data_IF_362687663770
#
_entry.id   IF_362687663770
#
_cell.length_a   1.000
_cell.length_b   1.000
_cell.length_c   1.000
_cell.angle_alpha   90.00
_cell.angle_beta   90.00
_cell.angle_gamma   90.00
#
_symmetry.space_group_name_H-M   'P 1'
#
loop_
_entity.id
_entity.type
_entity.pdbx_description
1 polymer ?
#
# COMPACT_ATOMS: atom_id res chain seq x y z
N UNK A 1 5.68 -8.71 -24.09
CA UNK A 1 6.40 -7.52 -23.91
C UNK A 1 7.64 -7.96 -23.47
N UNK A 2 8.25 -7.30 -23.24
CA UNK A 2 9.53 -7.27 -22.34
C UNK A 2 9.20 -7.09 -20.52
N UNK A 3 9.87 -8.11 -20.15
CA UNK A 3 9.76 -8.07 -18.68
C UNK A 3 10.47 -6.89 -17.98
N UNK A 4 10.43 -6.27 -17.07
CA UNK A 4 10.59 -4.75 -16.41
C UNK A 4 10.94 -5.09 -15.20
N UNK A 5 9.69 -5.40 -14.62
CA UNK A 5 9.02 -5.66 -13.06
C UNK A 5 9.58 -7.67 -12.95
N UNK A 6 10.24 -7.90 -12.11
CA UNK A 6 10.46 -8.77 -11.73
C UNK A 6 9.85 -9.30 -10.26
N UNK A 7 9.20 -10.64 -9.96
CA UNK A 7 8.63 -11.36 -9.00
C UNK A 7 9.20 -11.02 -7.59
N UNK A 8 10.21 -10.74 -7.58
CA UNK A 8 11.32 -10.36 -6.57
C UNK A 8 10.55 -8.85 -5.95
N UNK A 9 10.41 -7.75 -7.19
CA UNK A 9 9.96 -6.83 -6.83
C UNK A 9 8.58 -6.60 -6.74
N UNK A 10 7.96 -7.50 -6.66
CA UNK A 10 6.51 -7.83 -6.61
C UNK A 10 6.23 -8.58 -5.26
N UNK A 11 7.18 -9.35 -4.59
CA UNK A 11 7.23 -9.77 -3.44
C UNK A 11 7.89 -9.12 -2.68
N UNK A 12 8.67 -7.37 -3.05
CA UNK A 12 8.68 -6.94 -1.58
C UNK A 12 7.85 -6.23 -1.00
N UNK A 13 6.45 -6.54 -1.83
CA UNK A 13 5.26 -5.68 -1.10
C UNK A 13 4.66 -6.50 -0.23
N UNK A 14 4.82 -7.68 -0.21
CA UNK A 14 3.62 -8.84 0.23
C UNK A 14 4.84 -8.97 2.12
N UNK A 15 4.07 -9.29 2.93
CA UNK A 15 4.25 -9.65 3.84
C UNK A 15 5.09 -10.78 4.66
N UNK A 16 5.28 -11.99 3.03
CA UNK A 16 5.56 -13.25 2.97
C UNK A 16 7.22 -13.45 1.72
N UNK A 17 7.68 -14.50 1.68
CA UNK A 17 8.98 -14.40 1.18
C UNK A 17 8.76 -15.80 -0.48
N UNK A 18 7.52 -16.42 -0.02
CA UNK A 18 7.65 -17.49 -1.16
C UNK A 18 6.61 -16.74 -2.05
N UNK A 19 6.89 -16.88 -3.12
CA UNK A 19 6.40 -16.87 -4.64
C UNK A 19 5.11 -18.13 -5.28
N UNK A 20 4.44 -17.72 -5.26
CA UNK A 20 3.78 -18.25 -5.87
C UNK A 20 3.04 -18.09 -7.31
N UNK A 21 1.80 -18.93 -7.75
CA UNK A 21 1.25 -19.04 -9.12
C UNK A 21 0.47 -17.33 -8.95
N UNK A 22 -0.20 -17.43 -7.88
CA UNK A 22 -0.89 -15.46 -7.61
C UNK A 22 0.07 -14.78 -7.60
N UNK A 23 1.22 -14.76 -7.53
CA UNK A 23 2.36 -13.58 -7.12
C UNK A 23 2.85 -13.67 -8.90
N UNK A 24 2.86 -14.76 -9.48
CA UNK A 24 3.28 -14.16 -10.86
C UNK A 24 2.22 -14.12 -11.59
N UNK A 25 1.34 -14.09 -11.37
CA UNK A 25 -0.09 -13.34 -12.21
C UNK A 25 0.33 -12.16 -11.93
N UNK A 26 0.14 -11.13 -10.47
CA UNK A 26 0.39 -10.20 -10.39
C UNK A 26 1.65 -9.55 -10.80
N UNK A 27 2.86 -9.98 -11.14
CA UNK A 27 3.91 -9.79 -11.40
C UNK A 27 3.78 -9.68 -13.08
N UNK A 28 3.18 -10.04 -13.79
CA UNK A 28 2.55 -10.01 -15.49
C UNK A 28 1.69 -8.91 -15.59
N UNK A 29 0.85 -8.81 -14.41
CA UNK A 29 -0.37 -7.51 -14.51
C UNK A 29 0.69 -6.16 -14.22
N UNK A 30 1.25 -5.74 -13.42
CA UNK A 30 2.28 -4.93 -13.60
C UNK A 30 2.95 -4.57 -14.21
N UNK A 31 3.70 -5.15 -15.14
CA UNK A 31 4.43 -5.26 -16.48
C UNK A 31 3.25 -4.95 -17.74
N UNK A 32 2.51 -4.99 -17.66
CA UNK A 32 1.24 -4.74 -18.54
C UNK A 32 0.94 -3.43 -18.27
N UNK A 33 0.55 -3.26 -17.25
CA UNK A 33 0.57 -1.92 -16.45
C UNK A 33 1.01 -0.60 -16.62
N UNK A 34 3.00 -1.47 -16.40
CA UNK A 34 4.19 -0.64 -16.75
C UNK A 34 3.97 0.18 -18.29
N UNK A 35 4.10 -0.70 -19.41
CA UNK A 35 3.76 -0.43 -20.90
C UNK A 35 2.64 0.06 -20.98
N UNK A 36 1.20 0.24 -20.27
CA UNK A 36 0.60 1.06 -20.75
C UNK A 36 1.18 2.40 -20.27
N UNK A 37 1.54 2.94 -18.67
CA UNK A 37 1.83 4.03 -18.32
C UNK A 37 2.79 4.60 -19.23
N UNK A 38 3.50 3.98 -19.96
CA UNK A 38 5.02 4.13 -20.75
C UNK A 38 4.52 4.59 -22.34
N UNK A 39 3.28 3.81 -22.40
CA UNK A 39 2.59 4.01 -24.15
C UNK A 39 2.31 5.61 -23.57
N UNK A 40 1.18 6.08 -22.34
CA UNK A 40 0.63 6.88 -22.27
C UNK A 40 2.00 8.03 -21.59
N UNK A 41 3.43 7.78 -22.00
CA UNK A 41 4.67 8.71 -22.07
C UNK A 41 4.43 9.33 -20.38
N UNK A 42 3.59 8.94 -19.16
CA UNK A 42 3.30 9.02 -18.13
C UNK A 42 5.08 8.32 -17.69
N UNK A 43 5.46 7.62 -17.84
CA UNK A 43 6.70 7.32 -16.97
C UNK A 43 8.05 7.88 -16.97
N UNK A 44 7.98 9.06 -18.51
CA UNK A 44 9.20 9.89 -18.43
C UNK A 44 8.57 11.46 -17.26
N UNK A 45 7.51 11.20 -16.43
CA UNK A 45 7.54 11.88 -15.73
C UNK A 45 8.51 11.76 -14.10
N UNK A 46 8.73 10.81 -14.05
CA UNK A 46 9.59 10.25 -13.48
C UNK A 46 11.42 10.29 -13.81
N UNK A 47 12.32 10.60 -13.05
CA UNK A 47 13.58 10.75 -12.84
C UNK A 47 14.65 9.27 -13.14
N UNK A 48 13.63 8.34 -12.57
CA UNK A 48 13.84 6.72 -12.79
C UNK A 48 13.34 6.06 -13.15
N UNK A 49 13.23 4.88 -13.94
CA UNK A 49 12.58 4.03 -14.24
C UNK A 49 12.23 3.45 -12.85
N UNK A 50 12.89 3.28 -11.73
CA UNK A 50 12.18 2.52 -10.42
C UNK A 50 10.64 3.51 -10.09
N UNK A 51 10.79 4.62 -10.19
CA UNK A 51 9.88 5.05 -9.80
C UNK A 51 8.81 4.43 -10.43
N UNK A 52 8.71 4.89 -11.83
CA UNK A 52 7.79 4.38 -12.54
C UNK A 52 7.17 2.49 -12.58
N UNK A 53 8.22 1.84 -11.98
CA UNK A 53 7.89 0.61 -11.90
C UNK A 53 6.99 -0.09 -10.33
N UNK A 54 7.36 1.13 -9.54
CA UNK A 54 6.86 1.24 -8.34
C UNK A 54 5.21 1.67 -8.58
N UNK A 55 5.24 2.85 -9.14
CA UNK A 55 3.63 3.02 -9.53
C UNK A 55 3.13 1.68 -10.12
N UNK A 56 3.61 0.99 -11.67
CA UNK A 56 3.09 -0.06 -11.76
C UNK A 56 2.39 -0.87 -10.97
N UNK A 57 3.52 -1.62 -10.20
CA UNK A 57 3.33 -2.66 -8.84
C UNK A 57 2.05 -1.66 -7.99
N UNK A 58 1.96 -0.54 -7.35
CA UNK A 58 1.60 -0.15 -6.87
C UNK A 58 -0.22 0.09 -7.04
N UNK A 59 -0.42 0.11 -8.56
CA UNK A 59 -1.80 -0.10 -9.40
C UNK A 59 -1.91 -1.66 -8.82
N UNK A 60 -1.50 -2.41 -9.45
CA UNK A 60 -1.43 -4.14 -9.33
C UNK A 60 -1.45 -4.72 -7.98
N UNK A 61 -0.86 -4.11 -6.84
CA UNK A 61 -1.08 -3.90 -5.52
C UNK A 61 -2.71 -3.40 -4.86
N UNK A 62 -3.02 -2.46 -5.23
CA UNK A 62 -4.51 -2.15 -5.43
C UNK A 62 -5.48 -2.47 -5.97
N UNK A 63 -5.37 -3.19 -7.24
CA UNK A 63 -6.19 -4.28 -7.74
C UNK A 63 -6.04 -5.75 -7.02
N UNK A 64 -5.00 -6.34 -7.28
CA UNK A 64 -5.31 -7.32 -5.86
C UNK A 64 -5.72 -7.15 -3.76
N UNK A 65 -5.56 -6.39 -3.91
CA UNK A 65 -6.52 -5.68 -2.18
C UNK A 65 -7.89 -6.21 -2.70
N UNK A 66 -8.16 -5.31 -3.47
CA UNK A 66 -9.91 -4.82 -4.23
C UNK A 66 -10.35 -6.21 -4.64
N UNK A 67 -9.63 -7.61 -5.39
CA UNK A 67 -9.73 -7.97 -5.66
C UNK A 67 -9.99 -9.67 -4.70
N UNK A 68 -9.04 -9.62 -3.57
CA UNK A 68 -8.49 -10.20 -2.66
C UNK A 68 -9.26 -10.20 -1.16
N UNK A 69 -10.46 -8.65 -1.45
CA UNK A 69 -11.00 -7.97 -0.12
C UNK A 69 -10.13 -7.95 0.90
N UNK A 70 -8.90 -7.79 0.97
CA UNK A 70 -8.18 -7.36 2.19
C UNK A 70 -8.26 -5.90 2.99
N UNK A 71 -8.89 -5.00 2.07
CA UNK A 71 -9.87 -4.25 2.88
C UNK A 71 -9.36 -2.96 3.14
N UNK A 72 -7.70 -3.00 2.36
CA UNK A 72 -7.00 -1.62 2.67
C UNK A 72 -7.32 -0.41 2.03
N UNK A 73 -7.82 -0.78 0.83
CA UNK A 73 -8.41 0.54 0.08
C UNK A 73 -9.63 0.77 0.22
N UNK A 74 -10.33 0.29 0.68
CA UNK A 74 -11.79 0.26 1.37
C UNK A 74 -11.74 1.33 2.48
N UNK A 75 -10.45 0.90 3.48
CA UNK A 75 -10.44 1.57 4.55
C UNK A 75 -10.24 2.99 4.17
N UNK A 76 -9.52 3.46 3.30
CA UNK A 76 -8.95 4.64 2.79
C UNK A 76 -10.18 5.12 2.44
N UNK A 77 -11.03 4.71 1.58
CA UNK A 77 -12.00 5.16 0.61
C UNK A 77 -13.19 5.35 2.07
N UNK A 78 -13.52 4.48 2.98
CA UNK A 78 -14.18 5.46 3.92
C UNK A 78 -14.47 6.09 4.87
N UNK A 79 -12.58 6.24 5.35
CA UNK A 79 -12.18 7.00 5.99
C UNK A 79 -12.36 8.57 5.45
N UNK A 80 -11.93 8.16 3.67
CA UNK A 80 -12.07 10.00 3.40
C UNK A 80 -13.70 10.72 2.80
N UNK A 81 -14.87 9.51 2.92
CA UNK A 81 -16.03 9.23 3.23
C UNK A 81 -16.74 10.40 4.10
N UNK A 82 -15.83 9.60 5.65
CA UNK A 82 -16.30 10.04 6.89
C UNK A 82 -15.71 11.72 6.93
N UNK A 83 -14.77 12.00 6.38
CA UNK A 83 -13.74 13.12 6.50
C UNK A 83 -14.56 14.10 5.89
N UNK A 84 -15.10 14.04 4.29
CA UNK A 84 -14.50 14.56 3.53
C UNK A 84 -15.93 14.76 2.75
N UNK A 85 -16.78 13.85 2.87
CA UNK A 85 -18.19 13.59 2.20
C UNK A 85 -17.82 12.79 0.66
N UNK A 86 -16.60 12.84 0.29
CA UNK A 86 -16.44 11.30 -1.10
C UNK A 86 -15.60 10.47 -0.51
N UNK A 87 -15.57 9.56 -1.37
CA UNK A 87 -14.53 8.73 -0.88
C UNK A 87 -12.68 8.59 -1.53
N UNK A 88 -12.74 9.28 -2.71
CA UNK A 88 -11.88 9.77 -3.25
C UNK A 88 -11.45 11.22 -2.98
N UNK A 89 -10.22 11.70 -2.61
CA UNK A 89 -9.82 13.16 -2.88
C UNK A 89 -9.65 13.64 -4.34
N UNK A 90 -10.42 14.92 -4.68
CA UNK A 90 -10.68 15.27 -6.38
C UNK A 90 -11.58 14.94 -7.31
N UNK A 91 -10.90 13.37 -7.63
CA UNK A 91 -11.25 12.73 -8.91
C UNK A 91 -13.18 11.97 -8.77
N UNK A 92 -13.45 11.67 -7.44
CA UNK A 92 -15.05 11.06 -7.24
C UNK A 92 -15.82 12.36 -8.07
N UNK A 93 -15.62 13.49 -8.03
CA UNK A 93 -16.44 14.48 -8.75
C UNK A 93 -16.01 15.54 -10.08
N UNK A 94 -15.06 15.17 -10.18
CA UNK A 94 -14.27 15.68 -11.02
C UNK A 94 -14.63 16.57 -12.66
N UNK A 95 -15.69 15.38 -13.15
CA UNK A 95 -16.49 16.00 -14.14
C UNK A 95 -17.18 17.43 -13.38
N UNK A 96 -17.66 17.73 -12.23
CA UNK A 96 -18.12 18.51 -11.63
C UNK A 96 -17.10 20.08 -11.81
N UNK A 97 -16.57 20.02 -11.66
CA UNK A 97 -15.25 21.19 -11.95
C UNK A 97 -14.36 21.02 -13.29
N UNK A 98 -14.56 20.07 -13.85
CA UNK A 98 -13.62 19.95 -15.06
C UNK A 98 -14.21 19.27 -16.48
N UNK A 99 -14.61 20.12 -17.11
CA UNK A 99 -15.28 19.46 -18.44
C UNK A 99 -14.04 18.84 -19.72
N UNK A 100 -13.87 17.29 -19.28
CA UNK A 100 -12.80 17.11 -20.47
C UNK A 100 -13.90 16.08 -21.13
N UNK A 101 -13.50 15.91 -22.91
CA UNK A 101 -14.25 15.01 -23.63
C UNK A 101 -13.19 13.60 -23.57
N UNK A 102 -12.84 13.07 -22.49
CA UNK A 102 -11.86 12.11 -22.03
C UNK A 102 -12.64 11.46 -21.06
N UNK A 103 -13.50 12.65 -20.03
CA UNK A 103 -14.49 11.77 -19.18
C UNK A 103 -15.65 11.37 -19.55
N UNK A 104 -16.20 11.96 -20.77
CA UNK A 104 -17.52 11.37 -20.93
C UNK A 104 -18.38 10.14 -20.72
N UNK A 105 -17.57 9.13 -20.82
CA UNK A 105 -17.73 7.82 -20.46
C UNK A 105 -17.74 7.25 -19.28
N UNK A 106 -16.96 7.40 -18.30
CA UNK A 106 -16.31 7.43 -17.18
C UNK A 106 -17.74 6.48 -16.22
N UNK A 107 -18.09 5.47 -15.47
CA UNK A 107 -18.87 5.29 -14.62
C UNK A 107 -19.13 6.22 -13.81
N UNK A 108 -20.04 6.23 -12.80
CA UNK A 108 -20.41 6.48 -11.31
C UNK A 108 -19.43 6.30 -10.63
N UNK A 109 -18.92 6.55 -9.37
CA UNK A 109 -17.98 5.92 -8.33
C UNK A 109 -19.19 5.00 -7.52
N UNK A 110 -18.29 3.49 -7.96
CA UNK A 110 -19.50 2.22 -6.93
C UNK A 110 -17.87 2.13 -5.86
N UNK A 111 -18.22 1.96 -4.58
CA UNK A 111 -16.95 1.85 -3.40
C UNK A 111 -16.90 0.48 -3.21
N UNK A 112 -18.03 -0.21 -4.06
CA UNK A 112 -17.71 -1.92 -4.35
C UNK A 112 -16.81 -2.58 -5.46
N UNK A 113 -16.67 -1.40 -6.48
CA UNK A 113 -15.96 -1.76 -7.45
C UNK A 113 -14.45 -1.44 -8.35
N UNK A 114 -13.51 -1.73 -8.93
CA UNK A 114 -12.72 -0.71 -8.86
C UNK A 114 -13.15 0.66 -9.65
N UNK A 115 -12.54 1.82 -9.57
CA UNK A 115 -12.85 3.17 -9.94
C UNK A 115 -11.85 3.50 -10.69
N UNK A 116 -12.00 4.54 -12.17
CA UNK A 116 -10.79 5.13 -12.98
C UNK A 116 -10.47 6.17 -11.40
N UNK A 117 -11.35 6.59 -10.60
CA UNK A 117 -10.79 7.66 -9.73
C UNK A 117 -9.70 7.38 -9.09
N UNK A 118 -9.53 6.11 -8.54
CA UNK A 118 -9.18 5.53 -7.37
C UNK A 118 -7.27 5.53 -8.48
N UNK A 119 -7.19 4.97 -9.82
CA UNK A 119 -6.24 4.89 -10.25
C UNK A 119 -5.77 6.00 -10.68
N UNK A 120 -6.44 7.04 -11.09
CA UNK A 120 -6.11 8.80 -11.21
C UNK A 120 -5.33 8.86 -10.11
N UNK A 121 -6.18 8.91 -8.71
CA UNK A 121 -5.34 9.17 -7.18
C UNK A 121 -4.36 8.53 -6.91
N UNK A 122 -3.94 6.96 -7.36
CA UNK A 122 -2.61 6.58 -7.09
C UNK A 122 -1.66 7.18 -7.95
N UNK A 123 -1.82 7.42 -9.27
CA UNK A 123 -0.76 8.43 -9.97
C UNK A 123 -0.42 9.57 -9.66
N UNK A 124 -1.33 10.25 -9.40
CA UNK A 124 -0.88 11.68 -8.45
C UNK A 124 -0.15 11.50 -7.11
N UNK A 125 -1.11 10.69 -6.89
CA UNK A 125 -0.18 10.51 -5.53
C UNK A 125 1.13 10.08 -5.79
N UNK A 126 1.22 9.02 -6.12
CA UNK A 126 2.80 8.23 -6.36
C UNK A 126 4.09 9.56 -6.69
N UNK A 127 3.28 10.14 -7.84
CA UNK A 127 4.01 11.33 -8.36
C UNK A 127 4.57 12.00 -7.44
N UNK A 128 3.26 12.66 -6.57
CA UNK A 128 3.33 13.47 -5.15
C UNK A 128 4.67 12.96 -4.17
N UNK A 129 4.46 11.49 -4.11
CA UNK A 129 5.81 11.21 -2.92
C UNK A 129 6.81 10.57 -3.49
N UNK A 130 6.61 11.01 -4.92
CA UNK A 130 8.38 10.95 -5.70
C UNK A 130 8.97 11.69 -5.20
N UNK A 131 10.49 11.48 -5.03
CA UNK A 131 11.46 12.46 -4.23
C UNK A 131 12.07 13.85 -4.86
N UNK A 132 11.24 14.02 -5.78
CA UNK A 132 11.43 14.98 -6.95
C UNK A 132 10.65 16.16 -7.06
N UNK A 133 9.15 15.71 -6.14
CA UNK A 133 8.41 16.92 -6.19
C UNK A 133 8.35 17.40 -4.25
N UNK A 134 8.78 18.90 -4.48
CA UNK A 134 8.54 19.53 -3.38
C UNK A 134 7.70 20.46 -3.35
N UNK A 135 6.99 20.89 -4.34
CA UNK A 135 5.55 21.32 -4.26
C UNK A 135 4.91 20.69 -4.59
N UNK A 136 3.27 21.34 -3.65
CA UNK A 136 2.50 20.55 -4.33
C UNK A 136 1.89 20.45 -5.95
N UNK A 137 1.90 19.14 -6.25
CA UNK A 137 1.41 19.04 -7.90
C UNK A 137 0.28 19.60 -7.85
N UNK A 138 -0.32 19.74 -8.76
CA UNK A 138 -1.92 19.96 -9.54
C UNK A 138 -2.58 18.53 -9.24
N UNK A 139 -3.49 18.36 -9.12
CA UNK A 139 -4.11 16.82 -9.45
C UNK A 139 -4.75 16.97 -10.63
N UNK A 140 -4.45 18.08 -11.43
CA UNK A 140 -4.24 17.48 -12.76
C UNK A 140 -3.41 18.23 -13.64
N UNK A 141 -2.59 17.05 -14.65
CA UNK A 141 -1.61 17.44 -15.24
C UNK A 141 -1.10 16.07 -16.72
N UNK A 142 -0.79 17.31 -17.47
CA UNK A 142 -1.11 16.52 -18.73
C UNK A 142 -1.65 14.76 -19.46
N UNK A 143 -0.44 13.80 -18.83
CA UNK A 143 -0.40 12.29 -19.64
C UNK A 143 -1.31 11.48 -18.37
N UNK A 144 -1.48 12.15 -17.27
CA UNK A 144 -3.01 11.31 -16.09
C UNK A 144 -3.97 11.08 -16.79
N UNK A 145 -4.58 11.83 -17.69
CA UNK A 145 -5.75 11.31 -17.66
C UNK A 145 -5.52 9.82 -18.59
N UNK A 146 -4.82 9.76 -19.80
CA UNK A 146 -4.33 9.10 -20.63
C UNK A 146 -3.98 7.61 -19.64
N UNK A 147 -2.78 7.94 -19.16
CA UNK A 147 -2.28 6.87 -18.47
C UNK A 147 -3.22 6.02 -17.44
N UNK A 148 -4.15 6.71 -16.54
CA UNK A 148 -5.28 6.46 -15.36
C UNK A 148 -6.22 4.92 -16.97
N UNK A 149 -6.49 5.69 -17.61
CA UNK A 149 -7.48 5.06 -18.92
C UNK A 149 -6.95 3.73 -19.13
N UNK A 150 -5.77 4.09 -19.85
CA UNK A 150 -4.98 2.57 -20.32
C UNK A 150 -5.01 1.42 -19.39
N UNK A 151 -3.88 2.09 -17.94
CA UNK A 151 -4.28 1.40 -16.88
C UNK A 151 -5.43 0.68 -15.99
N UNK A 152 -6.61 1.58 -16.33
CA UNK A 152 -7.56 1.33 -15.91
C UNK A 152 -8.60 -0.18 -16.88
N UNK A 153 -8.82 -0.29 -17.86
CA UNK A 153 -8.66 -0.83 -18.90
C UNK A 153 -8.03 -1.84 -18.46
N UNK A 154 -7.17 -2.70 -18.54
CA UNK A 154 -6.49 -3.46 -18.38
C UNK A 154 -6.85 -4.01 -16.83
N UNK A 155 -7.12 -3.10 -15.99
CA UNK A 155 -7.26 -4.13 -14.88
C UNK A 155 -9.03 -4.50 -15.29
N UNK A 156 -10.29 -3.74 -15.56
CA UNK A 156 -11.41 -3.87 -15.96
C UNK A 156 -11.12 -4.87 -16.85
N UNK A 157 -10.94 -5.19 -17.65
CA UNK A 157 -10.79 -6.40 -18.98
C UNK A 157 -10.07 -7.37 -17.79
N UNK A 158 -9.42 -7.72 -16.85
CA UNK A 158 -9.23 -8.75 -15.81
C UNK A 158 -9.76 -8.83 -14.41
N UNK A 159 -10.47 -7.99 -14.41
CA UNK A 159 -11.37 -8.19 -13.12
C UNK A 159 -12.27 -8.73 -12.82
N UNK A 160 -12.83 -9.85 -13.41
CA UNK A 160 -13.28 -11.25 -13.38
C UNK A 160 -12.95 -12.34 -12.88
N UNK A 161 -11.46 -12.34 -13.58
CA UNK A 161 -10.28 -13.61 -13.93
C UNK A 161 -9.72 -13.59 -12.61
N UNK A 162 -9.16 -12.42 -12.06
CA UNK A 162 -7.73 -12.23 -11.68
C UNK A 162 -7.87 -13.13 -10.18
N UNK A 163 -7.16 -13.83 -9.80
CA UNK A 163 -6.91 -14.78 -8.65
C UNK A 163 -7.09 -13.81 -7.24
N UNK A 164 -7.74 -14.14 -6.10
CA UNK A 164 -7.70 -14.07 -4.90
C UNK A 164 -6.44 -13.95 -4.06
N UNK A 165 -6.10 -13.34 -3.24
CA UNK A 165 -4.96 -13.27 -2.89
C UNK A 165 -5.15 -14.32 -1.42
N UNK A 166 -5.39 -15.63 -1.27
CA UNK A 166 -5.85 -16.08 0.06
C UNK A 166 -4.97 -16.10 1.09
N UNK A 167 -3.50 -16.24 0.96
CA UNK A 167 -2.27 -16.15 2.07
C UNK A 167 -2.33 -14.69 2.45
N UNK A 168 -2.43 -13.63 1.72
CA UNK A 168 -2.13 -12.05 2.25
C UNK A 168 -3.65 -11.65 3.61
N UNK A 169 -4.95 -12.47 2.43
CA UNK A 169 -5.93 -12.62 3.39
C UNK A 169 -5.70 -12.99 4.67
N UNK A 170 -5.09 -14.00 4.79
CA UNK A 170 -5.24 -15.32 5.68
C UNK A 170 -3.72 -14.45 6.63
N UNK A 171 -2.79 -13.77 6.27
CA UNK A 171 -1.98 -13.32 7.14
C UNK A 171 -2.85 -12.36 7.49
N UNK A 172 -3.40 -11.27 7.33
CA UNK A 172 -3.57 -10.43 8.28
C UNK A 172 -4.90 -10.66 8.69
N UNK A 173 -5.61 -11.52 8.21
CA UNK A 173 -7.35 -11.88 8.83
C UNK A 173 -6.57 -12.98 10.00
N UNK A 174 -5.82 -13.82 10.63
CA UNK A 174 -5.83 -14.81 11.13
C UNK A 174 -4.71 -14.58 12.78
N UNK A 175 -4.90 -14.88 13.64
CA UNK A 175 -3.99 -15.15 14.49
C UNK A 175 -2.46 -16.07 14.45
N UNK A 176 -1.50 -15.73 14.83
CA UNK A 176 -0.28 -16.69 14.65
C UNK A 176 -0.35 -17.73 15.74
N UNK A 177 -0.69 -19.19 15.90
CA UNK A 177 -0.71 -20.12 15.78
C UNK A 177 0.47 -21.18 16.20
N UNK A 178 0.24 -21.33 17.40
CA UNK A 178 1.60 -22.61 17.62
C UNK A 178 1.21 -23.94 17.02
N UNK A 179 1.24 -24.27 15.87
CA UNK A 179 1.24 -26.29 15.31
C UNK A 179 1.07 -27.09 16.72
N UNK A 180 -0.01 -27.40 17.51
CA UNK A 180 0.10 -28.36 18.45
C UNK A 180 -0.99 -28.13 19.64
N UNK A 181 -2.45 -28.36 19.68
CA UNK A 181 -3.13 -28.87 20.85
C UNK A 181 -3.40 -28.16 21.81
N UNK A 182 -4.69 -28.71 22.60
CA UNK A 182 -5.68 -27.64 23.25
C UNK A 182 -5.44 -27.91 24.71
N UNK A 183 -4.14 -27.80 25.72
CA UNK A 183 -3.59 -27.77 26.75
C UNK A 183 -3.37 -26.22 27.19
N UNK A 184 -3.29 -25.39 27.86
CA UNK A 184 -2.67 -24.11 27.80
C UNK A 184 -1.92 -23.95 28.90
N UNK A 185 -0.77 -24.37 29.13
CA UNK A 185 0.48 -24.13 30.02
C UNK A 185 0.73 -22.51 30.09
N UNK A 186 1.08 -22.13 31.11
CA UNK A 186 1.62 -21.22 30.97
C UNK A 186 2.80 -20.53 30.56
N UNK A 187 3.81 -21.40 30.13
CA UNK A 187 5.19 -21.59 28.97
C UNK A 187 4.38 -21.47 27.80
N UNK A 188 3.08 -21.79 27.34
CA UNK A 188 2.61 -21.64 25.69
C UNK A 188 1.60 -20.78 25.93
N UNK A 189 1.31 -19.90 27.01
CA UNK A 189 0.49 -18.68 27.31
C UNK A 189 1.92 -17.50 26.64
N UNK A 190 3.06 -17.55 27.16
CA UNK A 190 3.91 -16.69 27.52
C UNK A 190 4.68 -16.55 26.00
N UNK A 191 4.56 -18.16 25.23
CA UNK A 191 4.83 -18.25 23.66
C UNK A 191 3.98 -17.46 22.92
N UNK A 192 3.00 -17.61 22.88
CA UNK A 192 1.43 -17.11 22.03
C UNK A 192 1.73 -15.84 22.05
N UNK A 193 2.30 -15.28 23.13
CA UNK A 193 2.06 -13.45 24.03
C UNK A 193 3.45 -12.94 22.78
N UNK A 194 4.53 -14.02 22.59
CA UNK A 194 5.84 -13.52 22.24
C UNK A 194 5.53 -13.59 20.73
N UNK A 195 4.71 -14.36 19.84
CA UNK A 195 4.30 -14.52 18.73
C UNK A 195 3.74 -13.38 18.51
N UNK A 196 2.63 -13.18 19.22
CA UNK A 196 1.47 -11.97 18.87
C UNK A 196 2.55 -10.43 18.53
N UNK A 197 3.55 -10.56 19.48
CA UNK A 197 4.38 -9.36 19.41
C UNK A 197 5.09 -9.58 18.24
N UNK A 198 5.89 -10.42 17.69
CA UNK A 198 6.54 -10.45 16.27
C UNK A 198 5.83 -10.55 15.18
N UNK A 199 4.60 -10.92 15.19
CA UNK A 199 3.73 -10.68 14.26
C UNK A 199 3.28 -9.49 13.81
N UNK A 200 2.97 -8.89 15.21
CA UNK A 200 2.70 -7.40 15.01
C UNK A 200 3.38 -6.19 14.58
N UNK A 201 4.68 -6.83 15.22
CA UNK A 201 6.31 -5.93 14.90
C UNK A 201 6.14 -6.02 12.93
N UNK A 202 6.22 -7.13 12.62
CA UNK A 202 6.33 -7.60 11.04
C UNK A 202 5.12 -6.87 10.32
N UNK A 203 3.82 -6.95 10.68
CA UNK A 203 2.71 -6.79 9.93
C UNK A 203 2.83 -4.97 10.20
N UNK A 204 3.21 -4.56 11.22
CA UNK A 204 3.66 -3.02 11.15
C UNK A 204 4.40 -2.58 10.33
N UNK A 205 5.84 -3.72 10.17
CA UNK A 205 6.90 -2.96 9.64
C UNK A 205 6.45 -3.05 8.23
N UNK A 206 5.92 -4.03 7.53
CA UNK A 206 5.23 -4.75 6.68
C UNK A 206 4.44 -3.59 5.58
N UNK A 207 3.50 -3.08 6.98
CA UNK A 207 2.33 -2.22 6.11
C UNK A 207 3.10 -0.75 6.36
N UNK A 208 3.93 0.03 6.89
CA UNK A 208 4.62 1.32 6.55
C UNK A 208 5.61 1.01 5.37
N UNK A 209 6.49 -0.42 5.26
CA UNK A 209 7.67 0.26 4.65
C UNK A 209 7.15 -0.91 3.02
N UNK A 210 6.28 -1.51 3.64
CA UNK A 210 6.13 -2.51 2.13
C UNK A 210 5.02 -2.86 1.25
N UNK A 211 4.17 -2.42 2.09
CA UNK A 211 2.30 -2.18 1.42
C UNK A 211 2.76 -1.68 0.41
N UNK A 212 1.98 -1.30 -0.86
CA UNK A 212 1.67 -0.48 -1.71
C UNK A 212 0.98 0.65 -1.43
N UNK A 213 0.10 0.72 -0.07
CA UNK A 213 -0.54 1.79 -0.15
C UNK A 213 0.14 2.88 0.20
N UNK A 214 1.50 2.55 1.52
CA UNK A 214 2.54 3.48 1.88
C UNK A 214 3.56 4.12 1.02
N UNK A 215 3.34 4.22 0.05
CA UNK A 215 4.03 5.12 -0.92
C UNK A 215 5.64 6.10 -0.15
N UNK A 216 6.55 6.26 -0.65
CA UNK A 216 7.76 6.82 -0.10
C UNK A 216 8.33 6.60 1.35
N UNK A 217 7.49 5.67 2.19
CA UNK A 217 8.48 5.45 3.28
C UNK A 217 9.50 4.86 3.80
N UNK A 218 9.42 3.87 2.18
CA UNK A 218 10.85 3.10 2.65
C UNK A 218 11.70 4.45 1.97
N UNK A 219 11.94 4.91 1.57
CA UNK A 219 12.65 6.07 0.93
C UNK A 219 12.80 7.21 2.06
N UNK A 220 12.31 7.51 2.88
CA UNK A 220 12.16 8.29 3.71
C UNK A 220 13.23 7.48 4.86
N UNK A 221 13.03 6.35 5.52
CA UNK A 221 13.98 5.52 5.71
C UNK A 221 15.06 5.57 5.49
N UNK A 222 15.22 5.01 4.56
CA UNK A 222 16.66 5.09 3.67
C UNK A 222 17.80 6.46 3.73
N UNK A 223 16.62 7.68 3.61
CA UNK A 223 17.22 9.28 3.77
C UNK A 223 17.76 9.10 5.53
N UNK A 224 16.63 9.12 6.23
CA UNK A 224 16.93 8.93 7.87
C UNK A 224 18.04 8.67 8.03
N UNK A 225 18.35 7.01 8.20
CA UNK A 225 19.45 5.94 8.20
C UNK A 225 20.50 6.68 7.93
N UNK A 226 20.90 7.02 6.27
CA UNK A 226 21.56 7.76 5.57
C UNK A 226 22.57 8.90 6.00
N UNK A 227 21.60 9.92 6.68
CA UNK A 227 22.02 10.97 7.80
C UNK A 227 22.63 10.78 8.84
N UNK A 228 21.84 9.66 9.60
CA UNK A 228 22.48 9.19 11.01
C UNK A 228 24.49 8.51 11.01
N UNK A 229 23.69 7.98 9.08
CA UNK A 229 25.24 7.40 9.30
C UNK A 229 26.58 8.02 9.32
N UNK A 230 26.09 9.21 8.48
CA UNK A 230 27.08 10.51 7.96
C UNK A 230 26.67 11.45 9.55
N UNK A 231 26.37 10.98 10.54
CA UNK A 231 26.50 11.70 11.75
C UNK A 231 28.17 11.82 12.65
N UNK A 232 28.48 11.95 13.31
CA UNK A 232 29.37 11.68 14.39
C UNK A 232 28.99 10.72 15.43
N UNK A 233 27.95 10.55 15.29
CA UNK A 233 27.20 9.73 16.56
C UNK A 233 27.38 8.13 15.58
N UNK A 234 27.72 8.28 14.42
CA UNK A 234 27.47 7.21 13.27
C UNK A 234 26.22 6.10 13.85
N UNK A 235 26.18 5.26 13.00
CA UNK A 235 24.75 4.09 12.79
C UNK A 235 24.92 2.81 13.13
N UNK A 236 24.50 2.62 14.34
CA UNK A 236 24.48 1.17 15.19
C UNK A 236 23.14 0.71 14.28
N UNK A 237 23.27 -0.94 14.75
CA UNK A 237 22.04 -1.73 13.87
C UNK A 237 20.96 -1.55 15.50
N UNK A 238 21.19 -1.74 16.21
CA UNK A 238 20.16 -1.33 17.63
C UNK A 238 19.08 0.07 17.09
N UNK A 239 20.29 1.04 16.96
CA UNK A 239 19.85 2.47 16.62
C UNK A 239 18.96 2.58 15.54
N UNK A 240 19.47 2.15 14.04
CA UNK A 240 18.62 1.78 13.01
C UNK A 240 17.17 1.54 13.05
N UNK A 241 17.53 -0.06 14.24
CA UNK A 241 15.92 -0.52 14.10
C UNK A 241 15.10 -0.05 15.01
N UNK A 242 15.60 0.82 16.03
CA UNK A 242 14.58 1.62 16.92
C UNK A 242 14.25 2.62 15.94
N UNK A 243 15.09 3.40 15.36
CA UNK A 243 14.04 4.37 14.25
C UNK A 243 13.57 3.70 13.69
N UNK A 244 13.66 2.66 12.88
CA UNK A 244 12.49 1.92 12.13
C UNK A 244 11.61 1.71 12.94
N UNK A 245 11.65 1.24 14.04
CA UNK A 245 9.92 0.69 14.51
C UNK A 245 9.22 2.34 15.03
N UNK A 246 10.30 3.30 15.50
CA UNK A 246 9.30 4.39 15.88
C UNK A 246 8.85 5.10 14.69
N UNK A 247 9.29 5.01 13.60
CA UNK A 247 8.63 5.69 12.32
C UNK A 247 7.39 4.64 12.05
N UNK A 248 7.07 3.39 12.59
CA UNK A 248 6.01 2.74 11.58
C UNK A 248 4.78 3.10 12.98
N UNK A 249 5.28 3.61 14.09
CA UNK A 249 4.29 4.00 14.97
C UNK A 249 4.12 5.19 15.25
N UNK A 250 4.80 6.00 14.85
CA UNK A 250 4.55 7.51 15.53
C UNK A 250 4.66 8.38 14.15
N UNK A 251 5.05 7.70 12.90
CA UNK A 251 4.88 8.23 11.49
C UNK A 251 3.51 8.58 11.11
N UNK A 252 3.44 9.97 10.70
CA UNK A 252 2.32 10.51 10.12
C UNK A 252 2.71 10.76 8.69
N UNK A 253 3.56 10.08 8.01
CA UNK A 253 3.88 10.31 6.23
C UNK A 253 2.78 9.78 5.27
N UNK A 254 1.99 8.97 6.01
CA UNK A 254 0.87 8.16 5.47
C UNK A 254 -0.59 9.02 4.79
N UNK A 255 -1.32 8.04 3.71
CA UNK A 255 -2.32 9.27 3.52
C UNK A 255 -3.32 9.34 4.62
N UNK A 256 -3.78 10.49 4.98
CA UNK A 256 -5.02 11.00 5.96
C UNK A 256 -4.15 11.12 7.18
N UNK A 257 -2.56 11.32 7.37
CA UNK A 257 -1.73 11.45 8.66
C UNK A 257 -1.69 10.61 9.26
N UNK A 258 -2.23 9.55 9.75
CA UNK A 258 -2.75 8.62 10.21
C UNK A 258 -1.50 7.58 10.58
N UNK A 259 -1.41 7.13 11.61
CA UNK A 259 -0.04 6.48 11.62
C UNK A 259 -0.14 5.02 10.93
N UNK A 260 1.09 4.04 10.59
CA UNK A 260 0.41 2.54 10.72
C UNK A 260 -0.21 1.63 11.18
N UNK A 261 -0.18 2.58 12.77
CA UNK A 261 -1.08 1.26 13.74
C UNK A 261 -2.38 1.53 13.45
N UNK A 262 -2.57 3.06 13.07
CA UNK A 262 -4.09 3.71 13.43
C UNK A 262 -4.45 3.23 12.15
N UNK A 263 -4.12 2.86 10.92
CA UNK A 263 -4.48 2.00 10.03
C UNK A 263 -4.63 0.64 10.08
N UNK A 264 -3.75 -0.40 10.74
CA UNK A 264 -4.07 -1.46 10.92
C UNK A 264 -5.19 -1.85 11.93
N UNK A 265 -5.24 -1.03 12.78
CA UNK A 265 -6.12 -1.01 13.79
C UNK A 265 -7.99 -0.86 12.94
N UNK A 266 -8.21 0.25 12.00
CA UNK A 266 -8.94 0.22 11.23
C UNK A 266 -9.26 -1.35 9.89
N UNK A 267 -8.25 -1.14 9.57
CA UNK A 267 -8.22 -2.47 8.35
C UNK A 267 -8.89 -3.60 9.07
N UNK A 268 -8.03 -3.97 9.99
CA UNK A 268 -8.17 -5.54 10.34
C UNK A 268 -9.69 -5.73 12.09
N UNK A 269 -10.65 -4.21 11.68
CA UNK A 269 -11.75 -4.06 12.70
C UNK A 269 -12.42 -5.32 12.55
N UNK A 270 -12.75 -5.93 11.60
CA UNK A 270 -13.56 -6.82 11.75
C UNK A 270 -12.62 -8.38 11.42
N UNK A 271 -11.68 -8.81 11.75
CA UNK A 271 -10.59 -9.59 12.04
C UNK A 271 -10.14 -10.34 13.29
N UNK A 272 -10.18 -11.23 13.31
CA UNK A 272 -9.14 -12.24 14.65
C UNK A 272 -8.09 -11.10 15.25
N UNK A 273 -6.96 -11.27 14.31
CA UNK A 273 -6.35 -9.60 14.39
C UNK A 273 -6.29 -8.95 14.82
N UNK A 274 -7.50 -7.94 14.99
CA UNK A 274 -7.88 -6.57 15.36
C UNK A 274 -7.26 -6.38 16.69
N UNK A 275 -7.29 -7.95 17.77
CA UNK A 275 -6.64 -7.60 18.99
C UNK A 275 -5.57 -7.22 19.33
N UNK A 276 -4.44 -7.64 18.19
CA UNK A 276 -2.76 -6.95 18.11
C UNK A 276 -3.32 -5.51 18.43
N UNK A 277 -3.98 -4.33 16.93
CA UNK A 277 -4.34 -2.96 17.05
C UNK A 277 -4.98 -2.50 18.26
N UNK A 278 -5.89 -3.60 19.39
CA UNK A 278 -6.92 -2.81 20.27
C UNK A 278 -5.60 -2.47 22.01
N UNK A 279 -4.45 -2.77 21.86
CA UNK A 279 -2.99 -2.92 22.45
C UNK A 279 -2.80 -1.15 23.31
N UNK A 280 -3.51 -0.80 24.00
CA UNK A 280 -3.03 0.92 24.92
C UNK A 280 -1.66 0.98 25.12
N UNK A 281 -1.39 -0.28 25.70
CA UNK A 281 0.36 -0.16 25.99
C UNK A 281 1.26 0.32 25.50
N UNK A 282 1.10 -0.57 24.27
CA UNK A 282 1.94 -0.82 23.20
C UNK A 282 1.68 0.99 22.31
N UNK A 283 0.24 0.98 22.29
CA UNK A 283 0.64 2.79 21.64
C UNK A 283 1.14 3.13 22.49
N UNK A 284 1.09 3.29 23.82
CA UNK A 284 1.92 4.54 24.86
C UNK A 284 2.63 4.39 24.99
N UNK A 285 3.54 3.25 24.64
CA UNK A 285 5.23 3.02 24.49
C UNK A 285 5.53 3.68 23.57
N UNK A 286 5.53 4.05 22.09
CA UNK A 286 5.82 4.28 21.45
C UNK A 286 5.64 6.12 21.04
N UNK A 287 4.85 6.39 22.30
CA UNK A 287 4.95 8.51 22.27
C UNK A 287 5.72 8.71 23.45
#
# INVERSE_FOLDING_TARGET
MKKVIFTQEWIALHPYEKADETDLYYTELANEIYHALDEACYTHNFKNMDEAKQLALSIAGYFEDVISGTGIWKTFTEECKQRYGTYIPFYEKESEFIKSTLNEDDPAYDPEEINIADVKFLLWHHYQQSSFVQEAVPFLFGTLELAAKLAYNILDREYETAPENERLLTYLSEMPEIEGNTETTEEEIEKNKELDEIHRRDTLAWFHYGCYFNVGNQKRLQFTLQQMANSPQGLTEPLAYSVQMEMTIAGRNNLLALTSYEWLCKICRNMPTHKLWEDEEFRKKAI
#
